data_IF_889763438411
#
_entry.id   IF_889763438411
#
_cell.length_a   1.000
_cell.length_b   1.000
_cell.length_c   1.000
_cell.angle_alpha   90.00
_cell.angle_beta   90.00
_cell.angle_gamma   90.00
#
_symmetry.space_group_name_H-M   'P 1'
#
loop_
_entity.id
_entity.type
_entity.pdbx_description
1 polymer ?
#
# COMPACT_ATOMS: atom_id res chain seq x y z
N UNK A 1 30.68 11.32 -18.29
CA UNK A 1 29.11 11.95 -18.44
C UNK A 1 28.01 11.22 -17.26
N UNK A 2 28.35 10.21 -16.60
CA UNK A 2 27.53 9.29 -16.56
C UNK A 2 26.74 9.70 -14.32
N UNK A 3 28.40 10.24 -14.05
CA UNK A 3 27.84 11.00 -12.13
C UNK A 3 26.54 11.81 -12.46
N UNK A 4 26.79 12.81 -13.21
CA UNK A 4 25.54 14.08 -12.93
C UNK A 4 24.31 13.42 -13.22
N UNK A 5 24.06 12.91 -13.88
CA UNK A 5 23.05 11.31 -14.20
C UNK A 5 22.73 10.96 -12.89
N UNK A 6 23.47 10.38 -12.44
CA UNK A 6 23.01 8.99 -11.23
C UNK A 6 22.93 10.03 -9.62
N UNK A 7 23.21 10.82 -9.73
CA UNK A 7 23.15 12.52 -8.97
C UNK A 7 21.97 12.69 -8.75
N UNK A 8 21.43 12.98 -10.26
CA UNK A 8 20.08 13.51 -10.63
C UNK A 8 18.85 12.11 -10.12
N UNK A 9 19.28 11.32 -10.47
CA UNK A 9 18.29 10.08 -10.25
C UNK A 9 18.17 10.07 -8.95
N UNK A 10 19.30 9.76 -8.21
CA UNK A 10 19.50 9.66 -6.64
C UNK A 10 18.69 11.29 -5.79
N UNK A 11 18.58 12.35 -6.13
CA UNK A 11 17.86 13.10 -5.71
C UNK A 11 16.52 13.12 -6.15
N UNK A 12 16.29 13.01 -7.35
CA UNK A 12 14.99 12.07 -7.64
C UNK A 12 13.94 11.59 -6.93
N UNK A 13 14.92 10.46 -6.93
CA UNK A 13 14.19 9.29 -5.76
C UNK A 13 14.27 9.80 -3.96
N UNK A 14 15.14 10.30 -4.11
CA UNK A 14 14.98 10.75 -2.72
C UNK A 14 13.93 11.84 -2.43
N UNK A 15 13.67 12.51 -3.42
CA UNK A 15 12.32 13.63 -3.45
C UNK A 15 11.45 12.85 -2.94
N UNK A 16 10.94 12.00 -4.44
CA UNK A 16 9.50 11.04 -4.64
C UNK A 16 9.87 9.77 -3.34
N UNK A 17 10.50 9.84 -2.84
CA UNK A 17 10.33 8.88 -1.58
C UNK A 17 9.52 9.51 -0.09
N UNK A 18 9.97 10.27 0.02
CA UNK A 18 10.40 11.96 0.61
C UNK A 18 8.77 12.03 0.68
N UNK A 19 8.39 12.51 -0.25
CA UNK A 19 6.62 12.96 -0.82
C UNK A 19 6.13 11.46 -0.62
N UNK A 20 6.17 10.47 -1.05
CA UNK A 20 5.60 9.25 -1.28
C UNK A 20 5.07 8.55 0.65
N UNK A 21 6.42 8.90 1.48
CA UNK A 21 5.83 9.00 2.89
C UNK A 21 5.13 9.87 3.40
N UNK A 22 5.24 11.23 3.18
CA UNK A 22 4.50 12.46 3.70
C UNK A 22 3.20 12.09 3.23
N UNK A 23 2.73 11.67 2.18
CA UNK A 23 1.29 11.49 1.59
C UNK A 23 0.97 10.18 2.05
N UNK A 24 1.97 9.12 2.71
CA UNK A 24 1.33 7.67 3.23
C UNK A 24 1.21 7.00 2.08
N UNK A 25 1.02 7.45 0.61
CA UNK A 25 1.41 6.54 -0.53
C UNK A 25 2.52 6.24 -0.88
N UNK A 26 2.59 4.75 -1.53
CA UNK A 26 3.89 4.17 -1.69
C UNK A 26 5.11 5.53 -2.96
N UNK A 27 6.02 4.94 -2.41
CA UNK A 27 6.69 6.04 -3.67
C UNK A 27 6.75 5.65 -5.02
N UNK A 28 6.38 4.66 -5.18
CA UNK A 28 6.26 4.11 -6.66
C UNK A 28 5.68 5.04 -7.83
N UNK A 29 4.10 5.60 -7.32
CA UNK A 29 3.49 6.52 -7.86
C UNK A 29 4.08 7.85 -8.51
N UNK A 30 5.62 8.03 -7.80
CA UNK A 30 6.32 9.03 -8.21
C UNK A 30 7.99 8.41 -8.99
N UNK A 31 7.92 7.72 -8.27
CA UNK A 31 9.50 6.76 -8.69
C UNK A 31 9.24 6.54 -10.98
N UNK A 32 8.12 5.52 -10.40
CA UNK A 32 8.07 5.31 -12.22
C UNK A 32 7.82 5.87 -12.94
N UNK A 33 6.83 7.07 -13.20
CA UNK A 33 6.47 8.30 -14.27
C UNK A 33 7.85 9.14 -14.30
N UNK A 34 8.30 9.61 -13.48
CA UNK A 34 9.53 10.31 -13.67
C UNK A 34 10.76 9.25 -14.16
N UNK A 35 11.23 7.98 -13.91
CA UNK A 35 11.70 7.48 -14.10
C UNK A 35 11.30 7.11 -15.89
N UNK A 36 10.62 6.99 -16.24
CA UNK A 36 10.03 6.70 -17.63
C UNK A 36 9.74 7.63 -18.98
N UNK A 37 9.24 9.07 -17.78
CA UNK A 37 9.11 10.17 -18.73
C UNK A 37 10.07 11.18 -18.75
N UNK A 38 11.01 11.37 -17.91
CA UNK A 38 12.33 12.35 -17.68
C UNK A 38 13.63 11.02 -17.71
N UNK A 39 13.79 9.74 -17.35
CA UNK A 39 14.58 9.26 -17.49
C UNK A 39 15.28 8.71 -18.94
N UNK A 40 13.41 8.06 -19.65
CA UNK A 40 13.72 7.59 -20.59
C UNK A 40 14.07 5.60 -20.68
N UNK A 41 13.85 5.59 -19.43
CA UNK A 41 14.11 4.34 -18.77
C UNK A 41 13.11 3.46 -19.23
N UNK A 42 13.06 2.10 -20.09
CA UNK A 42 11.91 1.00 -19.87
C UNK A 42 11.17 0.84 -18.71
N UNK A 43 9.93 0.56 -18.96
CA UNK A 43 9.14 0.68 -18.04
C UNK A 43 9.27 -0.53 -16.81
N UNK A 44 9.73 -1.59 -17.44
CA UNK A 44 10.03 -2.60 -16.59
C UNK A 44 10.88 -2.49 -15.22
N UNK A 45 11.85 -1.74 -15.96
CA UNK A 45 13.43 -1.32 -15.56
C UNK A 45 12.74 0.14 -14.34
N UNK A 46 11.88 0.79 -14.60
CA UNK A 46 10.99 1.85 -13.68
C UNK A 46 10.27 1.24 -12.39
N UNK A 47 9.61 0.11 -13.22
CA UNK A 47 8.75 -0.77 -12.07
C UNK A 47 9.47 -1.38 -11.23
N UNK A 48 10.74 -2.47 -11.76
CA UNK A 48 11.63 -2.74 -10.39
C UNK A 48 12.30 -2.00 -10.02
N UNK A 49 12.94 -0.61 -10.42
CA UNK A 49 13.76 0.44 -9.50
C UNK A 49 12.61 0.48 -8.28
N UNK A 50 11.18 0.95 -8.70
CA UNK A 50 10.21 1.57 -7.68
C UNK A 50 10.10 1.00 -6.59
N UNK A 51 10.00 -0.39 -7.15
CA UNK A 51 9.62 -1.59 -6.02
C UNK A 51 11.15 -1.75 -4.52
N UNK A 52 12.39 -1.09 -5.16
CA UNK A 52 13.14 -1.57 -4.21
C UNK A 52 13.18 0.03 -3.50
N UNK A 53 12.41 1.41 -4.06
CA UNK A 53 12.62 2.22 -3.28
C UNK A 53 11.36 1.99 -2.26
N UNK A 54 10.55 1.56 -2.72
CA UNK A 54 8.92 1.31 -2.03
C UNK A 54 9.12 0.19 -0.45
N UNK A 55 10.63 -0.79 -0.85
CA UNK A 55 10.60 -1.63 0.23
C UNK A 55 11.41 -0.85 1.13
N UNK A 56 12.91 -0.11 0.73
CA UNK A 56 13.26 0.52 1.31
C UNK A 56 12.64 1.78 2.24
N UNK A 57 11.51 2.29 1.58
CA UNK A 57 10.72 3.19 2.47
C UNK A 57 10.09 3.07 3.64
N UNK A 58 8.87 1.43 3.09
CA UNK A 58 8.53 0.71 3.94
C UNK A 58 9.07 -0.31 5.18
N UNK A 59 10.27 -0.16 5.07
CA UNK A 59 11.23 -0.83 6.06
C UNK A 59 11.36 0.25 7.05
N UNK A 60 12.05 1.53 6.55
CA UNK A 60 12.20 2.94 7.61
C UNK A 60 10.87 3.27 8.36
N UNK A 61 10.01 3.47 7.62
CA UNK A 61 8.60 3.76 8.44
C UNK A 61 7.83 2.19 9.27
N UNK A 62 8.20 1.60 9.18
CA UNK A 62 8.05 -0.25 9.76
C UNK A 62 8.33 0.29 11.12
N UNK A 63 9.34 0.82 11.76
CA UNK A 63 10.74 0.38 13.48
C UNK A 63 9.23 1.37 13.81
N UNK A 64 8.94 2.49 13.52
CA UNK A 64 8.34 3.66 14.19
C UNK A 64 6.62 3.06 14.63
N UNK A 65 6.07 2.75 13.63
CA UNK A 65 5.01 1.84 14.14
C UNK A 65 5.00 0.43 14.58
N UNK A 66 5.92 -0.44 14.80
CA UNK A 66 5.64 -1.25 15.53
C UNK A 66 6.18 -1.17 17.62
N UNK A 67 7.22 0.23 17.41
CA UNK A 67 7.05 0.63 18.29
C UNK A 67 5.89 1.68 19.38
N UNK A 68 4.88 1.94 18.61
CA UNK A 68 4.30 2.85 19.16
C UNK A 68 3.20 1.23 19.69
N UNK A 69 2.98 0.58 19.24
CA UNK A 69 1.55 -0.64 19.06
C UNK A 69 0.93 -0.71 18.52
N UNK A 70 0.79 0.11 17.80
CA UNK A 70 -0.10 0.81 16.60
C UNK A 70 -0.77 -0.57 15.49
N UNK A 71 -0.21 -1.22 16.02
CA UNK A 71 -0.25 -2.20 14.35
C UNK A 71 -0.35 -3.58 15.14
N UNK A 72 -1.89 -4.40 14.94
CA UNK A 72 -2.21 -6.04 15.10
C UNK A 72 -1.23 -6.63 14.35
N UNK A 73 0.02 -7.24 15.03
CA UNK A 73 0.81 -7.99 13.69
C UNK A 73 0.03 -9.34 13.60
N UNK A 74 -0.82 -10.12 14.06
CA UNK A 74 -1.68 -11.00 13.13
C UNK A 74 -2.16 -10.84 12.39
N UNK A 75 -3.50 -9.46 12.44
CA UNK A 75 -4.13 -9.31 11.49
C UNK A 75 -2.97 -9.04 10.03
N UNK A 76 -2.07 -8.02 10.33
CA UNK A 76 -1.08 -7.45 9.09
C UNK A 76 -0.29 -8.95 8.82
N UNK A 77 -0.05 -9.85 9.42
CA UNK A 77 0.42 -11.23 9.08
C UNK A 77 -0.36 -11.95 7.93
N UNK A 78 -1.63 -11.67 8.48
CA UNK A 78 -2.61 -12.48 7.63
C UNK A 78 -2.83 -12.26 6.51
N UNK A 79 -2.81 -10.54 6.16
CA UNK A 79 -3.59 -9.96 5.27
C UNK A 79 -2.17 -9.69 4.27
N UNK A 80 -0.92 -9.91 4.30
CA UNK A 80 0.22 -9.83 3.83
C UNK A 80 0.54 -11.44 3.36
N UNK A 81 -0.03 -12.49 3.43
CA UNK A 81 0.04 -13.38 2.53
C UNK A 81 -0.94 -13.41 1.90
N UNK A 82 -2.04 -12.86 1.87
CA UNK A 82 -2.97 -12.75 0.35
C UNK A 82 -2.90 -11.80 -0.41
N UNK A 83 -1.91 -10.69 0.45
CA UNK A 83 -1.01 -9.71 -0.78
C UNK A 83 -0.07 -10.54 -1.13
N UNK A 84 0.64 -10.85 -0.65
CA UNK A 84 2.34 -11.43 -1.67
C UNK A 84 1.54 -12.63 -2.20
N UNK A 85 0.66 -13.60 -1.97
CA UNK A 85 -0.02 -14.74 -2.86
C UNK A 85 -0.29 -13.84 -4.73
N UNK A 86 -0.84 -12.65 -4.48
CA UNK A 86 -1.57 -11.92 -5.05
C UNK A 86 -0.47 -11.04 -6.17
N UNK A 87 0.62 -10.72 -5.44
CA UNK A 87 1.59 -10.36 -6.07
C UNK A 87 2.81 -11.46 -7.07
N UNK A 88 2.76 -12.99 -6.14
CA UNK A 88 3.26 -13.69 -6.79
C UNK A 88 2.50 -14.30 -8.48
N UNK A 89 1.57 -14.23 -8.30
CA UNK A 89 0.61 -14.04 -9.31
C UNK A 89 0.79 -12.87 -10.69
N UNK A 90 0.75 -11.92 -9.91
CA UNK A 90 1.16 -10.34 -10.68
C UNK A 90 2.55 -10.47 -11.58
N UNK A 91 3.53 -10.68 -10.58
CA UNK A 91 4.63 -11.29 -11.75
C UNK A 91 4.75 -12.30 -12.53
N UNK A 92 4.07 -13.39 -12.56
CA UNK A 92 3.81 -14.49 -13.68
C UNK A 92 3.10 -13.63 -14.91
N UNK A 93 2.31 -12.33 -14.31
CA UNK A 93 1.55 -11.86 -15.79
C UNK A 93 2.21 -10.62 -16.32
N UNK A 94 3.35 -10.11 -15.55
CA UNK A 94 4.16 -9.09 -16.24
C UNK A 94 4.36 -9.25 -17.64
N UNK A 95 5.19 -10.64 -17.80
CA UNK A 95 5.95 -11.37 -18.59
C UNK A 95 5.10 -11.58 -20.00
N UNK A 96 3.77 -11.68 -19.57
CA UNK A 96 2.83 -11.57 -20.58
C UNK A 96 2.08 -10.45 -21.16
N UNK A 97 1.67 -9.34 -20.53
CA UNK A 97 0.52 -8.63 -20.53
C UNK A 97 1.67 -7.48 -21.55
N UNK A 98 1.18 -6.96 -22.55
CA UNK A 98 1.68 -6.16 -23.43
C UNK A 98 1.72 -4.69 -22.86
N UNK A 99 2.73 -4.03 -22.71
CA UNK A 99 3.95 -2.63 -22.00
C UNK A 99 2.43 -1.29 -22.37
N UNK A 100 1.36 -1.57 -23.20
CA UNK A 100 0.46 -0.98 -23.38
C UNK A 100 -0.60 -0.54 -22.05
N UNK A 101 -0.94 -2.03 -22.43
CA UNK A 101 -1.75 -2.33 -21.02
C UNK A 101 -1.17 -1.87 -19.71
N UNK A 102 -0.01 -1.94 -19.48
CA UNK A 102 0.62 -1.69 -18.36
C UNK A 102 0.45 -0.08 -17.96
N UNK A 103 0.72 0.45 -19.04
CA UNK A 103 0.53 2.36 -19.01
C UNK A 103 -0.78 2.26 -19.03
N UNK A 104 -1.99 1.64 -19.27
CA UNK A 104 -3.32 1.95 -18.93
C UNK A 104 -3.51 1.92 -17.80
N UNK A 105 -2.99 0.77 -17.36
CA UNK A 105 -3.29 0.60 -16.11
C UNK A 105 -2.70 1.52 -15.17
N UNK A 106 -1.17 1.53 -15.57
CA UNK A 106 -1.00 2.82 -14.47
C UNK A 106 -1.21 3.77 -14.87
N UNK A 107 -2.08 4.55 -15.73
CA UNK A 107 -2.96 5.79 -15.76
C UNK A 107 -4.33 5.61 -15.36
N UNK A 108 -4.43 4.62 -15.05
CA UNK A 108 -5.93 4.47 -14.74
C UNK A 108 -5.50 4.35 -12.72
N UNK A 109 -4.65 3.98 -12.02
CA UNK A 109 -4.03 3.81 -10.90
C UNK A 109 -3.72 5.17 -10.45
N UNK A 110 -3.05 5.83 -11.33
CA UNK A 110 -2.79 7.34 -10.52
C UNK A 110 -3.60 8.37 -10.84
N UNK A 111 -5.03 7.77 -11.48
CA UNK A 111 -6.00 8.73 -11.37
C UNK A 111 -6.56 8.35 -10.26
N UNK A 112 -7.17 7.18 -10.05
CA UNK A 112 -7.87 6.97 -8.65
C UNK A 112 -7.01 7.62 -7.44
N UNK A 113 -5.78 7.47 -7.74
CA UNK A 113 -5.19 7.85 -6.64
C UNK A 113 -5.17 9.32 -6.55
N UNK A 114 -4.82 10.18 -7.15
CA UNK A 114 -4.90 11.53 -7.27
C UNK A 114 -6.40 11.58 -6.87
N UNK A 115 -7.51 10.98 -7.31
CA UNK A 115 -8.93 11.15 -6.90
C UNK A 115 -9.17 11.17 -5.00
N UNK A 116 -8.01 10.16 -4.80
CA UNK A 116 -8.17 9.50 -3.37
C UNK A 116 -7.57 11.04 -2.52
N UNK A 117 -6.53 11.21 -3.06
CA UNK A 117 -5.54 12.46 -2.36
C UNK A 117 -6.38 13.87 -2.12
N UNK A 118 -7.43 13.73 -3.45
CA UNK A 118 -8.25 15.14 -3.12
C UNK A 118 -9.58 15.05 -2.85
N UNK A 119 -10.20 13.85 -2.74
CA UNK A 119 -11.23 13.44 -1.52
C UNK A 119 -10.52 13.54 -0.40
N UNK A 120 -10.53 14.81 0.50
CA UNK A 120 -10.04 14.73 1.57
C UNK A 120 -10.28 13.81 2.83
N UNK A 121 -9.43 13.28 3.42
CA UNK A 121 -9.47 11.98 4.52
C UNK A 121 -10.35 12.45 5.29
N UNK A 122 -11.90 12.21 4.88
CA UNK A 122 -12.87 11.95 6.52
C UNK A 122 -11.91 10.86 7.45
N UNK A 123 -11.41 11.42 8.04
CA UNK A 123 -11.10 10.24 9.43
C UNK A 123 -12.33 9.99 9.73
N UNK A 124 -12.17 8.58 10.14
CA UNK A 124 -13.64 7.89 9.52
C UNK A 124 -13.28 7.86 11.30
N UNK A 125 -13.79 8.61 11.98
CA UNK A 125 -14.37 8.87 13.30
C UNK A 125 -15.14 7.64 13.58
N UNK A 126 -14.56 6.99 14.71
CA UNK A 126 -15.04 5.97 15.15
C UNK A 126 -15.89 5.94 15.90
N UNK A 127 -17.17 4.82 14.37
CA UNK A 127 -18.42 4.72 15.00
C UNK A 127 -18.63 3.52 15.26
N UNK A 128 -18.33 3.19 16.80
CA UNK A 128 -18.31 1.79 17.49
C UNK A 128 -20.04 1.45 16.97
N UNK A 129 -19.41 0.73 16.55
CA UNK A 129 -20.65 -0.52 15.98
C UNK A 129 -20.82 -2.00 16.76
N UNK A 130 -21.71 -1.92 17.43
CA UNK A 130 -22.33 -3.08 18.07
C UNK A 130 -22.72 -4.43 17.45
N UNK A 131 -21.77 -5.27 17.97
CA UNK A 131 -22.06 -7.00 17.38
C UNK A 131 -23.06 -7.44 16.00
N UNK A 132 -22.37 -8.34 15.58
CA UNK A 132 -23.36 -9.71 15.19
C UNK A 132 -21.92 -10.51 14.27
N UNK A 133 -21.84 -11.34 14.81
CA UNK A 133 -21.08 -12.71 13.92
C UNK A 133 -19.96 -13.95 14.58
N UNK A 134 -20.22 -14.89 14.71
CA UNK A 134 -19.08 -15.95 14.79
C UNK A 134 -18.69 -15.93 13.76
N UNK A 135 -17.67 -15.99 13.38
CA UNK A 135 -16.66 -16.14 12.22
C UNK A 135 -15.17 -16.07 12.14
N UNK A 136 -14.80 -16.15 11.36
CA UNK A 136 -13.22 -16.60 10.59
C UNK A 136 -12.20 -15.79 11.91
N UNK A 137 -12.71 -14.18 11.78
CA UNK A 137 -11.76 -13.29 12.71
C UNK A 137 -11.88 -13.53 14.43
N UNK A 138 -13.38 -14.40 14.88
CA UNK A 138 -13.10 -15.22 16.42
C UNK A 138 -12.14 -16.18 15.81
N UNK A 139 -11.81 -17.04 15.54
CA UNK A 139 -11.00 -18.53 15.39
C UNK A 139 -10.10 -17.94 15.70
N UNK A 140 -9.33 -16.93 15.10
CA UNK A 140 -7.90 -16.53 14.64
C UNK A 140 -7.51 -15.39 15.60
N UNK A 141 -8.34 -15.33 16.85
CA UNK A 141 -8.21 -13.82 17.41
C UNK A 141 -7.51 -12.85 16.93
N UNK A 142 -8.42 -11.86 16.14
CA UNK A 142 -7.76 -11.23 15.15
C UNK A 142 -8.45 -9.83 15.86
N UNK A 143 -9.09 -9.56 17.04
CA UNK A 143 -9.91 -8.76 17.85
C UNK A 143 -8.38 -8.15 18.17
N UNK A 144 -8.27 -7.01 18.20
CA UNK A 144 -7.39 -5.78 19.39
C UNK A 144 -7.82 -4.85 19.60
N UNK A 145 -7.03 -3.93 20.55
CA UNK A 145 -7.10 -2.77 21.26
C UNK A 145 -6.09 -1.42 20.38
N UNK A 146 -6.90 -0.49 20.10
CA UNK A 146 -5.34 0.38 19.92
C UNK A 146 -5.08 1.52 21.37
N UNK A 147 -3.45 2.10 21.68
CA UNK A 147 -3.88 3.05 22.70
C UNK A 147 -3.95 4.30 21.84
N UNK A 148 -5.17 4.91 22.04
CA UNK A 148 -5.31 6.69 21.43
C UNK A 148 -4.81 7.28 22.45
N UNK A 149 -3.40 8.26 21.88
CA UNK A 149 -2.82 8.81 22.52
C UNK A 149 -3.58 10.06 22.59
N UNK A 150 -4.47 10.68 22.22
CA UNK A 150 -5.55 11.68 22.04
C UNK A 150 -6.32 11.72 23.14
N UNK A 151 -6.94 10.49 23.71
CA UNK A 151 -8.01 10.66 24.67
C UNK A 151 -7.60 9.55 25.98
N UNK A 152 -5.97 9.18 25.84
CA UNK A 152 -6.01 8.37 27.32
C UNK A 152 -6.26 6.88 27.30
N UNK A 153 -7.09 6.45 26.61
CA UNK A 153 -8.13 5.07 26.64
C UNK A 153 -7.47 4.61 25.51
N UNK A 154 -7.95 2.97 25.65
CA UNK A 154 -7.63 1.85 24.56
C UNK A 154 -9.21 1.78 24.02
N UNK A 155 -8.91 2.18 22.63
CA UNK A 155 -10.14 1.77 21.35
C UNK A 155 -9.99 0.51 20.92
N UNK A 156 -11.01 -0.32 21.67
CA UNK A 156 -11.25 -1.86 20.73
C UNK A 156 -11.75 -1.85 19.73
N UNK A 157 -11.37 -2.46 18.50
CA UNK A 157 -12.10 -2.54 17.15
C UNK A 157 -11.53 -4.22 17.10
N UNK A 158 -12.85 -4.82 16.34
CA UNK A 158 -13.39 -5.77 15.66
C UNK A 158 -13.04 -6.13 14.41
N UNK A 159 -12.82 -6.53 14.19
CA UNK A 159 -12.44 -7.18 12.45
C UNK A 159 -13.44 -7.98 12.13
N UNK A 160 -14.05 -7.08 11.00
CA UNK A 160 -15.08 -7.58 10.27
C UNK A 160 -14.36 -8.46 8.86
N UNK A 161 -15.25 -9.35 8.57
CA UNK A 161 -15.26 -9.83 6.66
C UNK A 161 -13.61 -9.94 6.28
N UNK A 162 -12.94 -10.82 7.13
CA UNK A 162 -11.78 -11.44 6.56
C UNK A 162 -11.15 -11.77 5.60
N UNK A 163 -12.76 -12.58 5.04
CA UNK A 163 -12.27 -13.19 3.45
C UNK A 163 -12.19 -12.07 2.15
N UNK A 164 -13.15 -11.34 2.58
CA UNK A 164 -13.07 -9.95 1.85
C UNK A 164 -12.41 -8.88 1.72
N UNK A 165 -11.76 -8.63 2.88
CA UNK A 165 -10.12 -8.40 2.81
C UNK A 165 -9.05 -8.90 2.47
N UNK A 166 -8.98 -10.22 2.79
CA UNK A 166 -8.09 -11.22 1.87
C UNK A 166 -7.87 -10.86 0.11
N UNK A 167 -9.47 -10.91 -0.49
CA UNK A 167 -9.86 -10.63 -1.56
C UNK A 167 -9.38 -9.49 -2.24
N UNK A 168 -9.46 -8.29 -1.63
CA UNK A 168 -8.75 -7.09 -1.90
C UNK A 168 -7.41 -6.92 -1.71
N UNK A 169 -6.70 -7.74 -0.94
CA UNK A 169 -5.61 -7.62 -0.69
C UNK A 169 -4.33 -8.42 -1.58
N UNK A 170 -5.24 -9.42 -1.90
CA UNK A 170 -4.65 -10.09 -3.32
C UNK A 170 -4.93 -9.32 -4.71
N UNK A 171 -5.84 -8.63 -4.88
CA UNK A 171 -5.69 -7.52 -5.77
C UNK A 171 -4.91 -6.50 -5.92
N UNK A 172 -4.70 -6.11 -4.62
CA UNK A 172 -3.91 -5.26 -4.54
C UNK A 172 -2.25 -5.42 -4.74
N UNK A 173 -1.99 -6.98 -4.15
CA UNK A 173 -1.09 -6.85 -4.17
C UNK A 173 -0.47 -7.75 -5.95
N UNK A 174 -1.11 -7.92 -6.39
CA UNK A 174 -0.90 -8.35 -7.71
C UNK A 174 -0.98 -7.00 -9.06
N UNK A 175 -2.01 -5.94 -8.82
CA UNK A 175 -1.81 -4.47 -8.91
C UNK A 175 0.05 -3.69 -8.84
N UNK A 176 -0.03 -4.23 -7.55
CA UNK A 176 1.57 -3.72 -6.82
C UNK A 176 2.81 -4.11 -7.57
N UNK A 177 2.23 -5.57 -7.86
CA UNK A 177 3.38 -6.46 -8.37
C UNK A 177 3.62 -6.15 -10.05
N UNK A 178 2.69 -5.65 -10.79
CA UNK A 178 2.54 -5.30 -12.34
C UNK A 178 2.96 -4.04 -12.31
N UNK A 179 2.60 -2.81 -11.31
CA UNK A 179 3.15 -1.65 -11.83
C UNK A 179 4.26 -0.50 -10.87
N UNK A 180 4.55 -1.61 -9.81
CA UNK A 180 5.94 -1.28 -9.17
C UNK A 180 5.20 -0.41 -7.84
N UNK A 181 4.39 -0.33 -7.83
CA UNK A 181 3.84 1.41 -7.16
C UNK A 181 3.90 1.00 -5.80
N UNK A 182 3.76 -0.12 -5.29
CA UNK A 182 3.26 -0.41 -3.74
C UNK A 182 1.87 -0.49 -3.60
N UNK A 183 1.46 -1.68 -2.93
CA UNK A 183 0.21 -1.81 -2.31
C UNK A 183 -0.40 -0.78 -1.57
N UNK A 184 -0.06 0.06 -0.64
CA UNK A 184 -0.46 1.08 0.19
C UNK A 184 -1.46 1.95 -0.39
N UNK A 185 -1.72 2.73 -1.54
CA UNK A 185 -2.80 3.51 -2.17
C UNK A 185 -4.08 2.35 -1.95
N UNK A 186 -3.75 0.79 -2.38
CA UNK A 186 -5.25 0.21 -2.55
C UNK A 186 -5.42 -0.79 -1.29
N UNK A 187 -4.15 -0.58 -0.46
CA UNK A 187 -4.31 -1.09 0.96
C UNK A 187 -5.53 -0.77 1.57
N UNK A 188 -5.55 0.60 1.93
CA UNK A 188 -5.94 1.38 2.71
C UNK A 188 -7.51 1.64 2.47
N UNK A 189 -7.72 2.07 1.22
CA UNK A 189 -9.18 1.43 0.83
C UNK A 189 -9.88 0.49 1.07
N UNK A 190 -9.00 -0.65 0.62
CA UNK A 190 -9.45 -1.75 1.41
C UNK A 190 -9.55 -2.37 2.84
N UNK A 191 -8.92 -1.73 3.43
CA UNK A 191 -9.47 -1.90 5.16
C UNK A 191 -10.01 -1.25 5.56
N UNK A 192 -10.02 -0.21 5.06
CA UNK A 192 -11.50 1.06 5.25
C UNK A 192 -12.98 0.34 4.72
N UNK A 193 -13.43 0.01 3.76
CA UNK A 193 -14.41 -0.94 3.17
C UNK A 193 -14.49 -1.65 3.27
N UNK A 194 -13.55 -2.91 3.66
CA UNK A 194 -13.71 -4.61 3.69
C UNK A 194 -13.62 -5.04 5.51
N UNK A 195 -12.56 -3.78 6.18
CA UNK A 195 -12.15 -4.27 7.75
C UNK A 195 -12.81 -3.57 8.56
N UNK A 196 -13.24 -2.35 7.73
CA UNK A 196 -13.96 -0.80 8.99
C UNK A 196 -12.45 -0.68 9.77
N UNK A 197 -11.09 -0.51 9.93
CA UNK A 197 -10.27 -0.41 10.56
C UNK A 197 -10.05 1.17 10.51
N UNK A 198 -9.90 1.82 11.40
CA UNK A 198 -9.39 3.20 11.55
C UNK A 198 -8.19 3.07 10.84
#
# INVERSE_FOLDING_TARGET
>A
MHAHFGLWLFAVALGASALGGMLGMASGIFVVPILAMFGGVDIHTGVGASIVSVIACSCSSASSFLKGSLTNIRLAVVLETATTLGALTGVFLVGIIPVSYLYCLFAVVLLVSARQMLARRADPVATASEKTGTGWADTLKLHASYPDRALGHEVAYQVQRVPMGMTLMYGAGLISALLGIGSGVLKIPAMDTALRLP
#
